data_IF_457515257479
#
_entry.id   IF_457515257479
#
_cell.length_a   1.000
_cell.length_b   1.000
_cell.length_c   1.000
_cell.angle_alpha   90.00
_cell.angle_beta   90.00
_cell.angle_gamma   90.00
#
_symmetry.space_group_name_H-M   'P 1'
#
loop_
_entity.id
_entity.type
_entity.pdbx_description
1 polymer ?
#
# COMPACT_ATOMS: atom_id res chain seq x y z
N UNK A 1 28.64 -1.10 -2.57
CA UNK A 1 29.62 -2.38 -3.21
C UNK A 1 28.88 -3.61 -2.97
N UNK A 2 28.30 -3.53 -1.88
CA UNK A 2 27.61 -4.94 -1.48
C UNK A 2 25.72 -5.10 -1.97
N UNK A 3 25.63 -6.19 -2.39
CA UNK A 3 24.15 -6.57 -2.73
C UNK A 3 23.07 -6.64 -2.02
N UNK A 4 23.06 -5.51 -0.59
CA UNK A 4 22.28 -5.55 0.65
C UNK A 4 21.07 -5.06 0.46
N UNK A 5 20.49 -4.51 -0.22
CA UNK A 5 19.16 -3.98 -0.60
C UNK A 5 17.84 -4.76 -0.27
N UNK A 6 18.05 -6.14 -0.13
CA UNK A 6 17.24 -6.97 0.86
C UNK A 6 17.31 -7.07 2.28
N UNK A 7 18.33 -6.43 3.13
CA UNK A 7 18.49 -6.65 4.23
C UNK A 7 18.14 -5.11 4.79
N UNK A 8 18.30 -4.00 4.21
CA UNK A 8 18.38 -2.49 4.18
C UNK A 8 16.62 -2.37 3.92
N UNK A 9 16.12 -2.89 3.17
CA UNK A 9 14.55 -2.54 2.80
C UNK A 9 14.01 -3.47 4.10
N UNK A 10 14.23 -4.54 4.36
CA UNK A 10 13.66 -5.47 5.23
C UNK A 10 13.57 -4.65 6.60
N UNK A 11 15.30 -4.41 7.45
CA UNK A 11 15.03 -3.82 8.83
C UNK A 11 14.64 -2.44 8.82
N UNK A 12 14.64 -1.61 7.87
CA UNK A 12 13.80 -0.41 7.60
C UNK A 12 12.31 -0.49 7.60
N UNK A 13 11.81 -1.25 6.96
CA UNK A 13 10.47 -1.59 7.26
C UNK A 13 9.84 -2.21 8.55
N UNK A 14 10.91 -3.14 9.40
CA UNK A 14 10.66 -3.37 10.24
C UNK A 14 10.84 -2.61 11.24
N UNK A 15 11.68 -1.41 11.70
CA UNK A 15 12.29 -0.98 12.28
C UNK A 15 11.02 0.08 12.37
N UNK A 16 11.01 0.71 11.23
CA UNK A 16 9.24 1.77 11.10
C UNK A 16 7.94 1.18 11.91
N UNK A 17 7.77 -0.08 11.52
CA UNK A 17 6.31 -0.65 11.81
C UNK A 17 6.50 -0.83 13.42
N UNK A 18 7.68 -0.97 14.15
CA UNK A 18 7.96 -1.62 15.49
C UNK A 18 7.83 0.37 16.14
N UNK A 19 8.08 1.23 15.38
CA UNK A 19 8.01 2.68 15.42
C UNK A 19 6.82 3.58 16.17
N UNK A 20 6.12 2.51 14.88
CA UNK A 20 4.18 3.25 14.73
C UNK A 20 3.59 2.62 16.18
N UNK A 21 3.84 1.09 16.21
CA UNK A 21 3.30 0.58 16.93
C UNK A 21 3.44 1.18 18.65
N UNK A 22 5.13 1.28 19.10
CA UNK A 22 4.91 2.04 19.99
C UNK A 22 4.39 3.50 20.52
N UNK A 23 4.13 4.29 19.14
CA UNK A 23 3.31 5.65 19.22
C UNK A 23 2.08 5.79 19.27
N UNK A 24 1.82 4.70 19.21
CA UNK A 24 0.27 4.47 18.87
C UNK A 24 0.01 3.52 20.37
N UNK A 25 0.90 3.04 20.91
CA UNK A 25 0.75 2.80 22.18
C UNK A 25 1.22 4.14 23.52
N UNK A 26 0.90 4.97 22.48
CA UNK A 26 1.82 6.56 23.39
C UNK A 26 3.11 6.34 23.75
N UNK A 27 4.03 5.36 23.42
CA UNK A 27 5.58 5.57 23.83
C UNK A 27 5.98 6.12 22.61
N UNK A 28 6.53 7.67 22.85
CA UNK A 28 7.14 7.94 22.18
C UNK A 28 8.67 7.96 21.95
N UNK A 29 9.46 7.62 21.42
CA UNK A 29 11.00 7.57 20.75
C UNK A 29 11.65 8.52 20.85
N UNK A 30 12.74 8.99 22.07
CA UNK A 30 13.60 10.10 21.66
C UNK A 30 14.23 9.51 20.45
N UNK A 31 14.12 9.01 19.69
CA UNK A 31 14.74 8.80 18.17
C UNK A 31 14.91 7.66 17.76
N UNK A 32 14.70 7.61 16.38
CA UNK A 32 14.80 6.29 15.24
C UNK A 32 15.56 5.32 16.03
N UNK A 33 15.12 4.02 16.19
CA UNK A 33 16.93 3.15 16.62
C UNK A 33 16.43 1.81 15.36
N UNK A 34 16.94 1.52 14.05
CA UNK A 34 17.32 1.39 13.29
C UNK A 34 17.67 -0.18 13.94
N UNK A 35 16.77 -1.54 13.26
CA UNK A 35 17.55 -3.23 12.98
C UNK A 35 18.27 -3.05 12.08
N UNK A 36 19.40 -3.79 12.90
CA UNK A 36 21.06 -3.87 11.80
C UNK A 36 20.96 -4.48 10.25
N UNK A 37 20.71 -4.10 9.66
CA UNK A 37 21.28 -4.91 8.36
C UNK A 37 22.48 -5.63 8.09
N UNK A 38 23.31 -5.06 8.98
CA UNK A 38 24.47 -5.98 9.17
C UNK A 38 24.50 -7.40 9.40
N UNK A 39 23.58 -7.37 11.13
CA UNK A 39 23.30 -8.80 11.05
C UNK A 39 22.21 -9.81 9.90
N UNK A 40 21.88 -9.08 9.22
CA UNK A 40 21.17 -9.87 8.16
C UNK A 40 22.02 -10.09 7.14
N UNK A 41 22.83 -9.35 7.00
CA UNK A 41 23.93 -9.86 5.88
C UNK A 41 25.08 -10.72 6.44
N UNK A 42 25.13 -10.87 7.36
CA UNK A 42 26.25 -11.60 7.52
C UNK A 42 25.67 -13.05 8.45
N UNK A 43 24.49 -12.95 9.05
CA UNK A 43 24.11 -14.46 9.66
C UNK A 43 23.05 -14.82 9.07
N UNK A 44 22.06 -14.11 8.12
CA UNK A 44 20.66 -14.94 7.36
C UNK A 44 21.43 -15.60 6.59
N UNK A 45 21.05 -17.33 6.39
CA UNK A 45 21.26 -18.32 5.56
C UNK A 45 21.10 -17.88 4.09
N UNK A 46 22.61 -17.65 3.24
CA UNK A 46 22.58 -17.59 2.25
C UNK A 46 22.94 -15.95 1.54
N UNK A 47 23.93 -15.95 0.40
CA UNK A 47 23.86 -15.02 -0.21
C UNK A 47 24.63 -13.54 0.36
N UNK A 48 24.37 -12.83 1.41
CA UNK A 48 24.47 -11.77 1.97
C UNK A 48 24.81 -10.27 1.35
N UNK A 49 26.41 -10.63 0.68
CA UNK A 49 26.43 -9.02 -0.33
C UNK A 49 26.01 -9.92 -1.64
N UNK A 50 25.76 -10.91 -2.19
CA UNK A 50 25.38 -11.49 -3.23
C UNK A 50 23.93 -11.59 -3.44
N UNK A 51 23.11 -11.11 -2.40
CA UNK A 51 21.47 -10.78 -2.78
C UNK A 51 21.01 -11.70 -1.87
N UNK A 52 19.76 -11.12 -1.45
CA UNK A 52 18.70 -12.59 -0.81
C UNK A 52 17.25 -12.13 -0.91
N UNK A 53 16.01 -12.35 -0.17
CA UNK A 53 14.95 -12.17 -0.45
C UNK A 53 14.12 -11.35 0.62
N UNK A 54 13.00 -11.07 0.53
CA UNK A 54 12.49 -10.36 1.71
C UNK A 54 11.71 -11.79 2.48
N UNK A 55 11.82 -12.39 2.13
CA UNK A 55 11.28 -13.84 3.43
C UNK A 55 12.21 -14.38 4.17
N UNK A 56 13.04 -14.52 3.54
CA UNK A 56 14.60 -15.16 4.39
C UNK A 56 15.07 -13.58 5.50
N UNK A 57 14.86 -12.56 5.16
CA UNK A 57 15.40 -11.05 6.25
C UNK A 57 13.97 -11.53 7.24
N UNK A 58 12.42 -11.37 6.80
CA UNK A 58 11.53 -11.68 7.91
C UNK A 58 11.61 -12.68 8.55
N UNK A 59 12.28 -14.08 7.82
CA UNK A 59 12.24 -14.96 8.34
C UNK A 59 12.84 -15.45 9.73
N UNK A 60 14.32 -14.42 9.49
CA UNK A 60 15.62 -14.57 10.19
C UNK A 60 15.23 -13.75 11.15
N UNK A 61 14.76 -12.39 11.38
CA UNK A 61 14.78 -11.45 12.09
C UNK A 61 12.97 -12.15 13.27
N UNK A 62 12.00 -13.56 12.66
CA UNK A 62 11.25 -13.72 13.79
C UNK A 62 12.06 -15.11 14.27
N UNK A 63 12.89 -15.51 13.69
CA UNK A 63 13.33 -16.90 14.20
C UNK A 63 14.50 -16.49 15.38
N UNK A 64 15.55 -15.67 15.30
CA UNK A 64 16.58 -15.11 15.85
C UNK A 64 16.61 -13.89 16.14
N UNK A 65 15.47 -12.75 15.80
CA UNK A 65 15.84 -11.68 15.68
C UNK A 65 16.91 -10.83 15.34
N UNK A 66 17.15 -9.33 15.50
CA UNK A 66 18.13 -8.70 15.16
C UNK A 66 18.79 -7.86 15.83
N UNK A 67 19.88 -7.64 15.82
CA UNK A 67 19.98 -6.63 16.49
C UNK A 67 20.11 -5.14 15.86
N UNK A 68 20.60 -3.98 17.17
CA UNK A 68 20.33 -2.58 16.25
C UNK A 68 21.48 -2.30 15.67
N UNK A 69 21.36 -1.36 14.64
CA UNK A 69 22.49 -0.71 14.23
C UNK A 69 23.51 -0.31 14.88
N UNK A 70 22.85 0.33 16.10
CA UNK A 70 23.80 1.24 17.10
C UNK A 70 24.84 0.32 17.58
N UNK A 71 24.49 -0.87 17.68
CA UNK A 71 25.07 -2.43 18.39
C UNK A 71 26.27 -3.09 17.34
N UNK A 72 25.37 -3.09 16.61
CA UNK A 72 26.31 -4.02 14.96
C UNK A 72 25.37 -3.10 14.02
N UNK A 73 26.85 -2.18 13.79
CA UNK A 73 26.83 -1.06 12.75
C UNK A 73 27.04 -1.81 11.36
N UNK A 74 26.26 -1.31 10.28
CA UNK A 74 26.92 -1.38 9.43
C UNK A 74 28.52 -1.39 8.11
N UNK A 75 29.08 -1.99 8.23
CA UNK A 75 30.37 -2.63 7.39
C UNK A 75 30.46 -2.05 6.20
N UNK A 76 29.53 -2.54 5.47
CA UNK A 76 30.45 -2.26 3.84
C UNK A 76 29.96 -1.07 3.67
N UNK A 77 31.33 0.10 3.09
CA UNK A 77 30.80 1.07 2.71
C UNK A 77 30.86 1.85 1.35
N UNK A 78 30.65 2.50 1.12
CA UNK A 78 30.31 3.10 -0.08
C UNK A 78 32.21 3.70 -0.87
N UNK A 79 32.91 2.70 -2.38
CA UNK A 79 34.12 3.22 -2.80
C UNK A 79 33.60 3.96 -4.00
N UNK A 80 34.45 5.22 -3.90
CA UNK A 80 34.25 5.40 -5.25
C UNK A 80 35.80 4.92 -6.30
N UNK A 81 35.52 4.49 -7.04
CA UNK A 81 36.74 3.96 -8.13
C UNK A 81 37.69 5.37 -8.72
N UNK A 82 38.60 5.27 -8.57
CA UNK A 82 39.76 5.94 -9.42
C UNK A 82 41.01 4.80 -9.37
N UNK A 83 40.94 3.62 -8.55
CA UNK A 83 42.24 2.96 -7.95
C UNK A 83 42.65 1.75 -9.50
N UNK A 84 44.27 1.65 -9.29
CA UNK A 84 44.85 0.72 -10.13
C UNK A 84 45.09 -1.06 -9.65
N UNK A 85 44.46 -0.70 -8.64
CA UNK A 85 44.55 -2.51 -7.53
C UNK A 85 43.87 -3.45 -7.93
N UNK A 86 43.86 -4.45 -7.27
CA UNK A 86 43.23 -6.01 -7.80
C UNK A 86 42.40 -6.01 -6.40
N UNK A 87 40.86 -6.15 -6.62
CA UNK A 87 40.19 -6.82 -5.00
C UNK A 87 40.86 -7.68 -3.80
N UNK A 88 41.35 -8.37 -4.33
CA UNK A 88 41.99 -9.23 -3.80
C UNK A 88 43.45 -8.37 -2.53
N UNK A 89 43.78 -7.71 -3.39
CA UNK A 89 44.55 -6.69 -2.81
C UNK A 89 44.18 -5.59 -1.46
N UNK A 90 43.29 -5.08 -2.20
CA UNK A 90 41.83 -4.47 -1.35
C UNK A 90 41.59 -4.43 0.02
N UNK A 91 40.72 -6.17 -0.62
CA UNK A 91 40.43 -6.87 0.56
C UNK A 91 41.49 -7.40 2.38
N UNK A 92 42.89 -7.73 1.51
CA UNK A 92 43.52 -8.09 2.08
C UNK A 92 44.40 -7.15 3.05
N UNK A 93 44.04 -5.71 2.44
CA UNK A 93 44.18 -4.55 3.51
C UNK A 93 43.71 -3.47 4.16
N UNK A 94 42.03 -4.29 3.87
CA UNK A 94 41.08 -4.15 4.74
C UNK A 94 41.05 -4.92 5.90
N UNK A 95 40.93 -6.32 5.57
CA UNK A 95 41.17 -7.39 6.87
C UNK A 95 42.82 -6.84 7.59
N UNK A 96 43.85 -6.25 7.13
CA UNK A 96 44.87 -6.09 7.78
C UNK A 96 44.26 -4.75 8.81
N UNK A 97 44.24 -3.58 8.27
CA UNK A 97 43.68 -2.66 8.94
C UNK A 97 42.38 -2.81 10.02
N UNK A 98 41.82 -3.63 9.96
CA UNK A 98 40.77 -4.23 11.32
C UNK A 98 41.39 -4.85 12.55
N UNK A 99 42.31 -5.42 12.25
CA UNK A 99 43.26 -6.03 13.64
C UNK A 99 43.48 -5.00 14.18
N UNK A 100 44.26 -3.62 13.47
CA UNK A 100 45.06 -2.68 14.23
C UNK A 100 43.87 -1.53 14.36
N UNK A 101 43.30 -1.63 15.52
CA UNK A 101 42.27 -0.98 16.69
C UNK A 101 42.76 0.61 15.81
N UNK A 102 43.63 1.30 16.61
CA UNK A 102 43.81 2.56 16.14
C UNK A 102 43.61 3.23 14.52
N UNK A 103 44.50 1.94 13.30
CA UNK A 103 44.39 2.74 12.29
C UNK A 103 42.99 2.61 11.44
N UNK A 104 42.25 1.71 12.15
CA UNK A 104 40.65 1.80 11.58
C UNK A 104 40.03 3.35 11.96
N UNK A 105 40.28 3.30 13.15
CA UNK A 105 40.26 4.57 14.04
C UNK A 105 40.46 5.62 13.32
N UNK A 106 41.74 6.04 12.90
CA UNK A 106 42.54 7.02 12.32
C UNK A 106 41.78 7.27 10.75
N UNK A 107 41.26 5.92 10.04
CA UNK A 107 41.53 5.51 8.57
C UNK A 107 39.62 6.45 8.21
N UNK A 108 38.96 6.94 9.47
CA UNK A 108 37.44 7.02 9.90
C UNK A 108 37.71 8.53 10.40
N UNK A 109 38.70 9.01 11.18
CA UNK A 109 38.97 10.53 11.19
C UNK A 109 39.41 11.71 10.91
N UNK A 110 39.69 11.32 9.18
CA UNK A 110 39.92 12.36 8.41
C UNK A 110 38.54 13.36 8.35
N UNK A 111 37.70 13.36 8.38
CA UNK A 111 36.64 13.76 8.32
C UNK A 111 35.59 14.19 9.23
N UNK A 112 36.41 15.80 9.58
CA UNK A 112 36.33 15.98 10.53
C UNK A 112 34.67 16.65 10.94
N UNK A 113 33.80 15.80 10.03
CA UNK A 113 31.97 16.16 10.61
C UNK A 113 31.48 14.50 10.95
N UNK A 114 31.75 14.27 11.90
CA UNK A 114 31.01 12.62 12.11
C UNK A 114 29.37 12.90 11.86
N UNK A 115 28.90 14.02 12.40
CA UNK A 115 27.67 14.23 12.35
C UNK A 115 27.30 14.25 10.98
N UNK A 116 27.51 14.97 9.76
CA UNK A 116 27.34 14.52 8.56
C UNK A 116 27.83 14.07 7.35
N UNK A 117 29.33 13.39 7.96
CA UNK A 117 29.68 13.07 6.63
C UNK A 117 29.27 11.10 6.63
N UNK A 118 27.91 10.73 6.39
CA UNK A 118 26.98 9.98 5.59
C UNK A 118 28.35 9.91 3.99
N UNK A 119 28.87 10.20 3.53
CA UNK A 119 29.37 10.25 2.08
C UNK A 119 30.57 10.86 1.63
N UNK A 120 31.80 10.31 2.45
CA UNK A 120 33.31 10.42 1.87
C UNK A 120 33.49 8.87 1.51
N UNK A 121 33.16 8.13 0.32
CA UNK A 121 32.99 6.86 -0.03
C UNK A 121 34.88 6.79 0.18
N UNK A 122 34.85 5.31 0.78
CA UNK A 122 36.53 5.31 0.74
C UNK A 122 37.05 4.98 -0.83
N UNK A 123 39.08 5.16 -0.41
CA UNK A 123 39.24 4.70 -1.63
C UNK A 123 38.94 3.07 -2.05
N UNK A 124 38.77 2.36 -3.27
CA UNK A 124 38.79 1.35 -3.85
C UNK A 124 40.26 0.18 -3.07
N UNK A 125 41.04 1.04 -2.50
CA UNK A 125 42.44 0.05 -1.41
C UNK A 125 41.75 -0.29 -0.56
N UNK A 126 40.85 -0.21 0.06
CA UNK A 126 39.80 -0.46 1.22
C UNK A 126 38.24 -1.34 1.19
N UNK A 127 38.28 -2.13 -0.09
CA UNK A 127 36.82 -3.14 -0.03
C UNK A 127 36.80 -4.23 0.90
N UNK A 128 36.09 -4.69 1.24
CA UNK A 128 35.33 -5.93 1.60
C UNK A 128 34.35 -6.38 0.32
N UNK A 129 35.09 -7.21 -0.23
CA UNK A 129 34.38 -7.92 -1.02
C UNK A 129 33.50 -8.73 -0.58
N UNK A 130 33.88 -9.67 0.56
CA UNK A 130 33.36 -10.77 1.42
C UNK A 130 32.34 -9.75 2.34
N UNK A 131 31.13 -10.91 2.49
CA UNK A 131 30.51 -10.50 4.20
C UNK A 131 31.48 -10.53 5.18
N UNK A 132 31.00 -9.56 6.43
CA UNK A 132 32.01 -9.76 8.12
C UNK A 132 31.03 -11.10 8.15
N UNK A 133 32.28 -12.17 8.61
CA UNK A 133 31.61 -13.21 9.60
C UNK A 133 30.39 -12.92 10.58
N UNK A 134 29.16 -13.63 10.55
CA UNK A 134 28.31 -14.15 11.91
C UNK A 134 29.49 -13.62 13.11
N UNK A 135 30.66 -14.86 13.34
CA UNK A 135 30.52 -14.89 14.72
C UNK A 135 31.79 -13.86 15.14
N UNK A 136 31.99 -12.59 14.18
CA UNK A 136 32.70 -11.86 14.18
C UNK A 136 31.73 -10.51 14.78
N UNK A 137 30.51 -10.40 14.45
CA UNK A 137 29.51 -9.60 14.93
C UNK A 137 29.12 -9.40 16.36
N UNK A 138 29.38 -8.52 17.43
CA UNK A 138 29.39 -8.48 18.74
C UNK A 138 27.97 -9.27 18.98
N UNK A 139 28.78 -10.94 19.81
CA UNK A 139 27.43 -11.42 20.53
C UNK A 139 26.44 -10.94 21.63
N UNK A 140 26.97 -9.88 22.70
CA UNK A 140 26.27 -9.67 23.09
C UNK A 140 25.52 -8.39 23.40
N UNK A 141 25.21 -8.16 21.94
CA UNK A 141 23.83 -7.07 21.10
C UNK A 141 22.71 -7.46 21.80
N UNK A 142 21.34 -7.21 22.17
CA UNK A 142 20.32 -7.31 22.82
C UNK A 142 19.67 -7.73 21.05
N UNK A 143 19.31 -8.52 20.96
CA UNK A 143 18.32 -8.82 19.59
C UNK A 143 16.72 -8.68 19.69
N UNK A 144 15.88 -7.64 18.71
CA UNK A 144 14.89 -7.66 18.72
C UNK A 144 13.94 -8.56 17.53
N UNK A 145 13.18 -9.34 18.07
CA UNK A 145 12.50 -10.45 17.48
C UNK A 145 11.04 -9.61 16.77
N UNK A 146 10.80 -9.61 15.89
CA UNK A 146 9.37 -9.10 15.46
C UNK A 146 8.43 -10.49 15.29
N UNK A 147 7.46 -10.29 15.95
CA UNK A 147 6.21 -11.40 16.17
C UNK A 147 5.82 -12.15 15.21
N UNK A 148 5.30 -11.76 13.65
CA UNK A 148 5.30 -12.85 12.97
C UNK A 148 6.10 -11.26 11.30
N UNK A 149 5.07 -11.69 10.31
CA UNK A 149 5.21 -11.01 8.97
C UNK A 149 4.13 -11.84 7.95
N UNK A 150 4.07 -11.35 7.08
CA UNK A 150 2.83 -11.87 6.07
C UNK A 150 3.49 -11.06 4.65
N UNK A 151 3.04 -11.51 3.74
CA UNK A 151 2.71 -11.42 2.23
C UNK A 151 1.45 -10.61 1.26
N UNK A 152 1.42 -9.52 1.14
CA UNK A 152 0.08 -9.19 0.03
C UNK A 152 0.83 -10.02 -1.50
N UNK A 153 -0.06 -10.99 -1.56
CA UNK A 153 0.18 -11.71 -3.09
C UNK A 153 0.37 -10.69 -4.49
N UNK A 154 1.44 -11.28 -4.65
CA UNK A 154 1.78 -10.55 -6.30
C UNK A 154 0.74 -10.05 -6.85
N UNK A 155 0.72 -9.85 -8.56
CA UNK A 155 -0.12 -10.37 -9.46
C UNK A 155 0.03 -11.29 -10.20
N UNK A 156 1.80 -12.08 -9.86
CA UNK A 156 1.73 -13.47 -10.43
C UNK A 156 1.15 -14.61 -8.88
N UNK A 157 1.03 -14.09 -8.16
CA UNK A 157 0.40 -14.72 -7.05
C UNK A 157 -1.43 -14.64 -7.27
N UNK A 158 -1.94 -14.32 -7.87
CA UNK A 158 -3.50 -14.01 -8.35
C UNK A 158 -4.22 -12.97 -7.96
N UNK A 159 -3.64 -11.60 -7.40
CA UNK A 159 -4.54 -10.67 -7.09
C UNK A 159 -3.74 -9.84 -8.64
N UNK A 160 -5.27 -8.67 -8.90
CA UNK A 160 -5.41 -7.92 -9.86
C UNK A 160 -4.15 -6.51 -9.83
N UNK A 161 -4.29 -6.06 -10.62
CA UNK A 161 -3.38 -4.62 -10.42
C UNK A 161 -4.17 -3.97 -9.80
N UNK A 162 -4.97 -3.43 -9.48
CA UNK A 162 -6.08 -2.71 -8.62
C UNK A 162 -6.46 -3.34 -7.25
N UNK A 163 -6.29 -4.65 -7.38
CA UNK A 163 -6.27 -5.60 -6.42
C UNK A 163 -5.52 -5.35 -5.18
N UNK A 164 -4.41 -5.01 -5.53
CA UNK A 164 -2.87 -5.36 -4.81
C UNK A 164 -2.60 -3.67 -4.54
N UNK A 165 -2.95 -2.72 -5.60
CA UNK A 165 -2.54 -1.74 -5.25
C UNK A 165 -3.80 -0.58 -3.85
N UNK A 166 -4.95 -1.34 -3.68
CA UNK A 166 -5.51 -1.23 -2.58
C UNK A 166 -4.74 -1.66 -1.21
N UNK A 167 -4.50 -3.11 -1.87
CA UNK A 167 -4.22 -4.17 -0.21
C UNK A 167 -2.91 -2.68 0.01
N UNK A 168 -1.77 -2.55 -0.57
CA UNK A 168 -0.73 -1.98 -0.42
C UNK A 168 -1.20 -0.60 -0.23
N UNK A 169 -1.90 0.28 -0.42
CA UNK A 169 -2.17 1.53 0.27
C UNK A 169 -2.67 1.24 1.27
N UNK A 170 -4.06 0.56 1.60
CA UNK A 170 -4.44 0.39 3.02
C UNK A 170 -3.24 -0.03 4.15
N UNK A 171 -2.08 -0.78 3.98
CA UNK A 171 -1.54 -0.89 4.64
C UNK A 171 -0.21 -0.18 5.19
N UNK A 172 -0.30 0.90 4.08
CA UNK A 172 0.65 1.97 3.87
C UNK A 172 -0.22 2.68 5.60
N UNK A 173 -1.39 2.92 4.73
CA UNK A 173 -1.80 3.76 6.04
C UNK A 173 -2.04 3.36 7.40
N UNK A 174 -2.67 1.94 7.65
CA UNK A 174 -2.50 1.52 8.74
C UNK A 174 -1.38 1.08 9.92
N UNK A 175 -0.65 0.45 8.74
CA UNK A 175 0.35 -0.31 9.96
C UNK A 175 1.89 0.34 9.25
N UNK A 176 1.76 0.98 8.40
CA UNK A 176 2.71 2.05 7.78
C UNK A 176 4.02 0.85 6.79
N UNK A 177 5.21 1.11 6.39
CA UNK A 177 5.83 0.80 5.22
C UNK A 177 5.63 -0.42 5.04
N UNK A 178 6.14 -1.08 3.38
CA UNK A 178 6.03 -2.31 2.85
C UNK A 178 7.55 -2.35 2.58
N UNK A 179 7.63 -3.58 2.36
CA UNK A 179 9.20 -3.42 1.39
C UNK A 179 8.34 -4.31 0.06
N UNK A 180 9.02 -4.02 -0.87
CA UNK A 180 8.69 -4.47 -2.04
C UNK A 180 10.01 -4.53 -2.87
N UNK A 181 9.90 -6.00 -3.93
CA UNK A 181 10.59 -5.64 -5.18
C UNK A 181 10.40 -5.17 -6.22
N UNK A 182 11.21 -4.80 -6.88
CA UNK A 182 11.19 -3.87 -8.38
C UNK A 182 12.63 -4.51 -9.19
N UNK A 183 12.62 -4.63 -10.37
CA UNK A 183 13.66 -5.13 -11.34
C UNK A 183 14.30 -3.58 -12.05
N UNK A 184 15.54 -3.24 -11.60
CA UNK A 184 16.19 -2.69 -11.94
C UNK A 184 16.98 -2.71 -13.61
N UNK A 185 17.28 -1.66 -14.29
CA UNK A 185 17.73 -1.17 -15.67
C UNK A 185 18.74 -0.63 -15.61
N UNK A 186 19.21 0.02 -16.70
CA UNK A 186 20.96 0.51 -16.54
C UNK A 186 20.48 1.97 -16.74
N UNK A 187 19.36 2.14 -17.35
CA UNK A 187 18.17 3.85 -17.01
C UNK A 187 17.95 4.50 -15.57
N UNK A 188 18.02 3.46 -14.88
CA UNK A 188 17.69 3.77 -13.67
C UNK A 188 18.17 4.76 -13.28
N UNK A 189 19.89 4.89 -13.46
CA UNK A 189 20.97 5.85 -13.12
C UNK A 189 21.35 6.63 -14.34
N UNK A 190 20.37 6.63 -15.33
CA UNK A 190 20.65 8.07 -16.00
C UNK A 190 19.46 9.00 -15.73
N UNK A 191 19.76 10.00 -16.19
CA UNK A 191 18.82 11.30 -15.90
C UNK A 191 17.52 11.88 -16.87
N UNK A 192 17.60 11.21 -17.97
CA UNK A 192 16.37 11.46 -18.99
C UNK A 192 15.84 10.38 -19.17
N UNK A 193 15.43 9.13 -18.03
CA UNK A 193 14.49 7.95 -17.71
C UNK A 193 14.13 8.85 -16.37
N UNK A 194 13.79 9.92 -16.24
CA UNK A 194 13.01 10.54 -14.34
C UNK A 194 12.50 11.64 -15.43
N UNK A 195 10.81 12.14 -14.91
CA UNK A 195 10.43 13.15 -14.96
C UNK A 195 10.68 13.98 -14.51
N UNK A 196 10.45 15.44 -14.64
CA UNK A 196 10.57 16.72 -13.73
C UNK A 196 10.09 16.85 -12.74
N UNK A 197 9.16 15.85 -12.58
CA UNK A 197 8.80 15.49 -10.47
C UNK A 197 9.25 14.42 -10.31
N UNK A 198 10.27 13.64 -10.50
CA UNK A 198 11.14 12.98 -10.19
C UNK A 198 10.43 11.44 -10.20
N UNK A 199 9.79 11.07 -11.44
CA UNK A 199 9.35 9.73 -11.40
C UNK A 199 9.92 9.09 -12.19
N UNK A 200 10.65 7.90 -11.88
CA UNK A 200 11.24 6.83 -12.91
C UNK A 200 10.20 6.09 -14.07
N UNK A 201 10.49 6.34 -15.09
CA UNK A 201 10.00 5.36 -16.14
C UNK A 201 10.99 4.74 -16.87
N UNK A 202 11.14 3.36 -16.97
CA UNK A 202 11.92 2.70 -17.76
C UNK A 202 11.96 3.07 -19.32
N UNK A 203 12.73 3.26 -20.14
CA UNK A 203 13.19 3.43 -21.32
C UNK A 203 13.65 2.87 -22.24
N UNK A 204 14.91 2.31 -21.80
CA UNK A 204 16.19 1.67 -22.46
C UNK A 204 16.94 0.90 -21.80
N UNK A 205 17.70 0.03 -21.97
CA UNK A 205 18.98 -0.67 -21.54
C UNK A 205 18.87 -1.69 -20.86
N UNK A 206 19.85 -2.62 -20.58
CA UNK A 206 19.17 -3.86 -20.25
C UNK A 206 18.47 -4.54 -18.36
N UNK A 207 17.89 -5.22 -18.28
CA UNK A 207 17.75 -5.84 -16.74
C UNK A 207 19.02 -5.83 -16.10
N UNK A 208 19.15 -5.20 -14.81
CA UNK A 208 20.16 -5.17 -14.10
C UNK A 208 20.23 -6.06 -12.98
N UNK A 209 19.12 -6.52 -12.45
CA UNK A 209 18.82 -7.42 -11.45
C UNK A 209 17.53 -7.17 -10.54
N UNK A 210 16.88 -7.85 -9.48
CA UNK A 210 15.79 -7.10 -8.55
C UNK A 210 16.58 -6.46 -7.54
N UNK A 211 15.61 -5.70 -7.24
CA UNK A 211 16.23 -5.01 -5.57
C UNK A 211 14.89 -4.44 -5.15
N UNK A 212 15.62 -4.55 -3.15
CA UNK A 212 14.54 -4.75 -2.10
C UNK A 212 14.83 -2.83 -1.84
N UNK A 213 13.52 -2.56 -1.77
CA UNK A 213 13.20 -1.07 -1.57
C UNK A 213 12.09 -1.05 -0.38
N UNK A 214 11.90 -0.20 0.25
CA UNK A 214 11.10 0.51 1.38
C UNK A 214 10.20 1.29 0.75
N UNK A 215 8.60 0.60 0.24
CA UNK A 215 7.69 1.56 0.33
C UNK A 215 7.07 2.24 1.08
N UNK A 216 6.71 3.64 1.08
CA UNK A 216 6.32 4.58 2.00
C UNK A 216 5.56 5.28 1.87
N UNK A 217 4.46 5.20 0.66
CA UNK A 217 3.64 6.15 0.18
C UNK A 217 3.04 6.05 -1.36
N UNK A 218 2.25 6.84 -1.95
CA UNK A 218 1.93 7.08 -3.10
C UNK A 218 1.72 8.16 -3.07
N UNK A 219 1.25 8.94 -4.54
CA UNK A 219 0.91 9.88 -4.57
C UNK A 219 0.10 9.98 -6.27
N UNK A 220 -0.04 11.39 -6.75
CA UNK A 220 -0.52 11.70 -8.34
C UNK A 220 0.67 12.45 -8.44
N UNK A 221 1.48 13.09 -9.56
CA UNK A 221 1.94 14.65 -9.55
C UNK A 221 1.42 15.18 -10.74
N UNK A 222 1.80 17.05 -10.55
CA UNK A 222 1.20 17.81 -11.56
C UNK A 222 0.54 17.23 -12.67
N UNK A 223 1.37 16.25 -13.80
CA UNK A 223 1.22 15.76 -14.56
C UNK A 223 0.10 14.75 -14.57
N UNK A 224 -0.78 15.09 -13.69
CA UNK A 224 -1.43 13.28 -13.42
C UNK A 224 -1.23 12.19 -13.67
N UNK A 225 0.57 11.96 -13.03
CA UNK A 225 0.70 10.60 -13.33
C UNK A 225 0.65 10.17 -11.81
N UNK A 226 0.14 8.78 -11.73
CA UNK A 226 0.37 8.05 -10.27
C UNK A 226 1.82 7.30 -10.51
N UNK A 227 2.31 7.40 -8.99
CA UNK A 227 3.68 7.11 -8.55
C UNK A 227 3.75 6.46 -7.10
N UNK A 228 4.39 5.14 -6.92
CA UNK A 228 4.85 5.15 -5.59
C UNK A 228 6.24 5.48 -4.50
N UNK A 229 6.13 5.85 -3.68
CA UNK A 229 6.96 6.88 -3.27
C UNK A 229 7.89 5.31 -2.42
N UNK A 230 9.33 5.03 -2.68
CA UNK A 230 10.19 4.52 -2.22
C UNK A 230 10.93 5.26 -1.39
N UNK A 231 11.42 4.44 -0.08
CA UNK A 231 13.12 4.66 0.30
C UNK A 231 14.26 3.83 -0.38
N UNK A 232 14.78 4.17 -0.90
CA UNK A 232 16.14 3.18 -1.14
C UNK A 232 17.16 3.56 -0.16
N UNK A 233 18.44 2.35 -0.79
CA UNK A 233 19.75 1.78 0.46
C UNK A 233 21.23 2.69 -0.02
N UNK A 234 20.64 3.79 -1.05
CA UNK A 234 22.02 4.26 -1.41
C UNK A 234 22.63 5.37 -1.27
N UNK A 235 22.10 6.25 -0.04
CA UNK A 235 22.09 7.31 0.98
C UNK A 235 21.53 8.38 0.35
N UNK A 236 22.00 9.39 0.92
CA UNK A 236 21.07 10.63 1.38
C UNK A 236 21.55 11.26 0.04
N UNK A 237 22.39 11.40 -0.10
CA UNK A 237 23.10 12.61 -1.43
C UNK A 237 22.45 11.91 -2.97
N UNK A 238 21.82 10.10 -2.90
CA UNK A 238 21.20 10.11 -3.88
C UNK A 238 19.87 10.74 -4.21
N UNK A 239 19.70 11.39 -5.33
CA UNK A 239 18.28 11.91 -5.87
C UNK A 239 17.79 12.58 -4.49
N UNK A 240 16.76 12.46 -4.43
CA UNK A 240 15.98 13.55 -3.73
C UNK A 240 16.06 13.44 -2.10
N UNK A 241 17.08 13.50 -1.45
CA UNK A 241 17.66 12.83 0.06
C UNK A 241 17.46 11.31 0.30
N UNK A 242 17.61 10.16 -1.04
CA UNK A 242 17.75 8.80 -0.91
C UNK A 242 16.21 8.04 -1.33
N UNK A 243 15.56 8.83 -1.50
CA UNK A 243 14.09 8.64 -1.96
C UNK A 243 13.58 8.72 -3.32
N UNK A 244 13.02 8.30 -4.06
CA UNK A 244 12.51 8.20 -5.47
C UNK A 244 10.99 7.34 -5.43
N UNK A 245 10.48 8.01 -7.16
CA UNK A 245 9.24 7.93 -7.38
C UNK A 245 9.32 7.35 -8.43
N UNK A 246 8.55 5.89 -8.59
CA UNK A 246 8.72 5.01 -9.75
C UNK A 246 6.94 5.30 -9.94
N UNK A 247 6.28 4.79 -11.84
CA UNK A 247 5.10 5.15 -11.70
C UNK A 247 4.42 3.53 -11.52
N UNK A 248 2.86 4.28 -10.92
CA UNK A 248 1.97 3.42 -10.56
C UNK A 248 1.12 2.78 -10.89
N UNK A 249 0.96 1.48 -11.71
CA UNK A 249 0.39 0.56 -12.51
C UNK A 249 0.91 -0.79 -12.82
N UNK A 250 0.59 -1.24 -13.75
CA UNK A 250 1.39 -2.48 -14.25
C UNK A 250 2.70 -1.66 -15.25
N UNK A 251 3.62 -1.87 -14.89
CA UNK A 251 5.22 -1.01 -15.36
C UNK A 251 5.84 -2.22 -15.92
N UNK A 252 7.23 -1.74 -16.69
CA UNK A 252 8.54 -2.54 -16.57
C UNK A 252 9.16 -3.36 -15.62
N UNK A 253 9.47 -2.31 -14.52
CA UNK A 253 9.77 -2.45 -13.51
C UNK A 253 9.44 -3.50 -12.33
N UNK A 254 8.19 -4.04 -12.89
CA UNK A 254 7.51 -5.46 -12.20
C UNK A 254 7.04 -5.09 -10.98
N UNK A 255 6.91 -3.78 -9.96
CA UNK A 255 6.80 -3.73 -8.69
C UNK A 255 5.51 -4.92 -8.40
N UNK A 256 4.59 -4.75 -8.68
CA UNK A 256 3.10 -5.27 -8.73
C UNK A 256 3.12 -6.74 -8.84
N UNK A 257 4.35 -7.21 -9.50
CA UNK A 257 4.82 -9.44 -9.91
C UNK A 257 5.10 -9.62 -8.71
N UNK A 258 5.68 -9.26 -8.11
CA UNK A 258 6.32 -10.04 -6.21
C UNK A 258 5.40 -9.86 -5.24
N UNK A 259 4.24 -8.64 -5.06
CA UNK A 259 3.61 -8.36 -4.20
C UNK A 259 4.55 -7.16 -2.87
N UNK A 260 3.72 -7.75 -1.77
CA UNK A 260 4.51 -6.66 -0.80
C UNK A 260 4.71 -7.41 0.32
N UNK A 261 5.35 -6.92 1.54
CA UNK A 261 5.97 -8.07 2.58
C UNK A 261 6.29 -6.65 4.14
N UNK A 262 5.33 -6.69 4.81
CA UNK A 262 5.29 -6.32 6.16
C UNK A 262 5.68 -7.40 7.11
N UNK A 263 6.25 -6.68 8.36
CA UNK A 263 6.49 -7.27 9.71
C UNK A 263 5.09 -6.58 10.31
N UNK A 264 4.73 -7.52 11.47
CA UNK A 264 3.63 -7.76 12.04
C UNK A 264 3.88 -7.68 13.74
N UNK A 265 3.65 -6.83 14.44
CA UNK A 265 4.21 -6.24 15.61
C UNK A 265 2.70 -6.50 16.47
N UNK A 266 1.97 -5.99 15.71
CA UNK A 266 0.27 -6.30 16.18
C UNK A 266 -0.10 -8.04 16.21
N UNK A 267 0.31 -9.15 15.87
CA UNK A 267 -0.07 -9.99 15.78
C UNK A 267 0.37 -10.97 17.39
N UNK A 268 -0.17 -10.83 18.23
CA UNK A 268 -0.27 -11.68 19.03
C UNK A 268 -0.70 -13.14 18.12
N UNK A 269 0.41 -14.17 19.22
CA UNK A 269 0.47 -15.46 18.47
C UNK A 269 -1.14 -16.10 18.41
N UNK A 270 -2.16 -15.60 19.34
CA UNK A 270 -3.48 -16.09 18.62
C UNK A 270 -3.93 -15.02 17.58
N UNK A 271 -4.15 -15.31 16.33
CA UNK A 271 -4.94 -14.89 15.08
C UNK A 271 -6.12 -14.61 15.27
N UNK A 272 -6.73 -16.08 16.63
CA UNK A 272 -7.93 -15.16 17.13
C UNK A 272 -8.19 -14.09 18.20
N UNK A 273 -7.67 -12.97 18.00
CA UNK A 273 -7.52 -11.84 18.65
C UNK A 273 -7.32 -10.52 17.62
N UNK A 274 -6.70 -10.88 16.54
CA UNK A 274 -7.05 -9.93 15.57
C UNK A 274 -8.32 -9.52 15.19
N UNK A 275 -8.30 -7.78 15.09
CA UNK A 275 -9.87 -6.84 14.99
C UNK A 275 -9.78 -7.04 13.42
N UNK A 276 -11.08 -7.36 13.05
CA UNK A 276 -11.33 -7.05 11.65
C UNK A 276 -10.66 -6.03 10.73
N UNK A 277 -9.66 -5.66 9.80
CA UNK A 277 -9.36 -4.99 8.86
C UNK A 277 -10.43 -4.45 7.93
N UNK A 278 -10.93 -3.47 7.89
CA UNK A 278 -11.77 -2.70 6.70
C UNK A 278 -10.71 -2.53 5.85
N UNK A 279 -11.26 -2.70 4.60
CA UNK A 279 -9.76 -2.60 3.55
C UNK A 279 -10.43 -1.86 2.38
N UNK A 280 -11.99 -1.73 2.23
CA UNK A 280 -12.42 -1.42 1.24
C UNK A 280 -13.54 0.02 2.11
N UNK A 281 -13.80 0.96 1.48
CA UNK A 281 -15.03 2.23 1.76
C UNK A 281 -15.39 2.85 0.75
N UNK A 282 -16.65 2.54 -0.10
CA UNK A 282 -17.05 3.05 -0.81
C UNK A 282 -18.29 3.62 -0.40
N UNK A 283 -18.29 4.70 -1.26
CA UNK A 283 -19.37 6.52 -0.79
C UNK A 283 -20.16 6.16 -2.33
N UNK A 284 -21.52 5.93 -2.24
CA UNK A 284 -21.93 6.49 -3.47
C UNK A 284 -23.74 6.75 -3.35
N UNK A 285 -23.50 7.90 -4.54
CA UNK A 285 -25.22 8.39 -4.43
C UNK A 285 -25.97 7.73 -5.24
N UNK A 286 -27.15 7.46 -4.76
CA UNK A 286 -28.35 6.33 -5.71
C UNK A 286 -29.30 7.41 -5.86
N UNK A 287 -29.68 7.81 -7.01
CA UNK A 287 -30.98 9.04 -6.93
C UNK A 287 -32.46 8.26 -7.57
N UNK A 288 -32.91 8.14 -7.25
CA UNK A 288 -34.34 7.48 -7.34
C UNK A 288 -35.48 8.57 -7.99
N UNK A 289 -36.20 8.09 -9.41
CA UNK A 289 -36.83 9.10 -10.14
C UNK A 289 -38.17 8.97 -9.43
N UNK A 290 -39.30 9.93 -9.49
CA UNK A 290 -41.01 9.48 -9.26
C UNK A 290 -40.96 8.82 -10.54
N UNK A 291 -42.03 7.92 -10.45
CA UNK A 291 -42.44 7.41 -11.54
C UNK A 291 -43.99 8.14 -11.56
N UNK A 292 -43.55 8.92 -12.69
CA UNK A 292 -45.00 9.95 -13.61
C UNK A 292 -45.61 8.46 -14.19
N UNK A 293 -46.69 8.16 -14.28
CA UNK A 293 -47.55 7.54 -15.66
C UNK A 293 -48.00 8.43 -16.66
N UNK A 294 -47.01 8.82 -17.87
CA UNK A 294 -47.14 9.36 -18.66
C UNK A 294 -45.93 9.30 -19.78
N UNK A 295 -45.34 8.82 -20.79
CA UNK A 295 -44.36 8.71 -21.45
C UNK A 295 -43.78 10.28 -22.18
N UNK A 296 -43.50 11.32 -22.01
CA UNK A 296 -43.70 12.75 -22.68
C UNK A 296 -42.81 13.87 -21.67
N UNK A 297 -42.55 13.59 -20.38
CA UNK A 297 -41.97 14.80 -19.67
C UNK A 297 -40.84 14.07 -19.53
N UNK A 298 -39.58 14.96 -19.11
CA UNK A 298 -38.37 14.71 -18.72
C UNK A 298 -38.30 14.31 -16.60
N UNK A 299 -37.70 12.77 -16.37
CA UNK A 299 -38.26 13.08 -14.90
C UNK A 299 -37.76 14.14 -14.18
N UNK A 300 -38.23 15.35 -13.59
CA UNK A 300 -37.31 16.11 -13.10
C UNK A 300 -37.72 16.12 -11.62
N UNK A 301 -38.57 15.10 -11.05
CA UNK A 301 -38.91 15.35 -9.80
C UNK A 301 -37.90 13.62 -9.06
N UNK A 302 -38.07 13.88 -8.16
CA UNK A 302 -36.52 12.55 -7.24
C UNK A 302 -37.40 12.21 -5.82
N UNK A 303 -37.61 10.78 -5.78
CA UNK A 303 -38.60 10.41 -5.28
C UNK A 303 -37.56 10.08 -3.55
N UNK A 304 -36.35 9.59 -3.63
CA UNK A 304 -35.01 9.32 -2.65
C UNK A 304 -33.73 9.40 -2.96
N UNK A 305 -32.65 10.08 -2.14
CA UNK A 305 -31.59 9.95 -2.55
C UNK A 305 -30.94 8.63 -1.72
N UNK A 306 -30.19 7.72 -1.90
CA UNK A 306 -29.93 7.22 -0.73
C UNK A 306 -28.36 7.19 -1.41
N UNK A 307 -27.52 7.50 -0.02
CA UNK A 307 -26.32 7.26 0.33
C UNK A 307 -26.01 5.75 0.47
N UNK A 308 -25.29 5.07 -0.16
CA UNK A 308 -24.60 3.71 -0.04
C UNK A 308 -23.20 3.69 0.17
N UNK A 309 -23.22 3.09 1.56
CA UNK A 309 -21.86 3.06 2.17
C UNK A 309 -21.40 1.53 1.61
N UNK A 310 -20.82 1.23 0.68
CA UNK A 310 -20.18 -0.41 0.65
C UNK A 310 -18.88 -0.85 1.21
N UNK A 311 -18.63 -1.53 2.12
CA UNK A 311 -17.29 -1.66 2.82
C UNK A 311 -17.18 -3.28 2.91
N UNK A 312 -15.49 -3.57 2.90
CA UNK A 312 -15.07 -4.61 2.62
C UNK A 312 -14.27 -5.28 4.08
N UNK A 313 -14.43 -6.51 4.94
CA UNK A 313 -13.70 -6.83 5.94
C UNK A 313 -12.59 -8.15 5.64
N UNK A 314 -11.45 -8.27 6.04
CA UNK A 314 -11.10 -9.65 5.68
C UNK A 314 -11.20 -11.11 6.21
N UNK A 315 -11.91 -10.74 7.35
CA UNK A 315 -12.96 -11.52 8.32
C UNK A 315 -14.55 -11.21 8.17
N UNK A 316 -15.19 -12.16 8.58
CA UNK A 316 -16.82 -12.15 8.72
C UNK A 316 -16.96 -11.75 10.10
N UNK A 317 -17.65 -10.57 9.87
CA UNK A 317 -17.36 -9.37 11.30
C UNK A 317 -19.45 -8.94 11.22
N UNK A 318 -19.64 -7.95 12.48
CA UNK A 318 -20.61 -7.12 12.57
C UNK A 318 -19.81 -5.97 12.23
N UNK A 319 -20.83 -4.70 11.48
CA UNK A 319 -20.05 -3.59 11.35
C UNK A 319 -21.32 -2.66 11.56
N UNK A 320 -20.56 -1.30 12.26
CA UNK A 320 -21.45 -0.55 12.43
C UNK A 320 -21.05 0.95 11.58
N UNK A 321 -22.06 1.46 11.09
CA UNK A 321 -21.47 2.69 10.49
C UNK A 321 -22.61 3.72 10.82
N UNK A 322 -21.16 4.89 11.16
CA UNK A 322 -22.02 6.39 11.86
C UNK A 322 -21.72 7.39 10.65
N UNK A 323 -22.82 7.95 10.71
CA UNK A 323 -22.51 9.10 9.55
C UNK A 323 -23.01 10.40 10.68
N UNK A 324 -21.92 11.42 10.53
CA UNK A 324 -22.00 12.76 11.35
C UNK A 324 -22.16 14.06 10.50
N UNK A 325 -23.43 14.27 11.30
CA UNK A 325 -24.09 15.86 10.99
C UNK A 325 -24.96 16.62 11.65
N UNK A 326 -25.66 15.88 11.57
CA UNK A 326 -26.23 16.68 12.99
C UNK A 326 -26.23 16.52 14.45
N UNK A 327 -27.07 17.07 15.20
CA UNK A 327 -26.98 16.72 16.74
C UNK A 327 -27.21 15.83 17.08
N UNK A 328 -27.90 14.30 16.71
CA UNK A 328 -27.93 12.99 17.28
C UNK A 328 -26.96 12.28 16.70
N UNK A 329 -26.43 11.99 15.45
CA UNK A 329 -25.35 11.08 14.61
C UNK A 329 -26.13 10.15 14.55
N UNK A 330 -26.24 10.30 13.08
CA UNK A 330 -26.97 8.64 12.97
C UNK A 330 -26.05 6.92 12.77
N UNK A 331 -26.41 6.18 13.22
CA UNK A 331 -26.07 5.09 13.50
C UNK A 331 -26.45 3.95 12.66
N UNK A 332 -26.28 3.13 12.02
CA UNK A 332 -27.04 2.01 10.87
C UNK A 332 -25.68 0.52 11.59
N UNK A 333 -26.44 -0.57 11.75
CA UNK A 333 -25.83 -1.84 12.37
C UNK A 333 -26.02 -2.83 11.08
N UNK A 334 -25.40 -3.83 11.05
CA UNK A 334 -25.18 -4.45 9.67
C UNK A 334 -24.69 -5.96 10.31
N UNK A 335 -25.52 -7.03 10.40
CA UNK A 335 -25.26 -8.17 10.51
C UNK A 335 -25.10 -9.14 9.43
N UNK A 336 -24.49 -10.29 9.03
CA UNK A 336 -24.32 -11.01 8.58
C UNK A 336 -25.75 -12.50 8.28
N UNK A 337 -26.34 -12.50 9.32
CA UNK A 337 -27.72 -13.32 9.81
C UNK A 337 -28.90 -12.34 9.29
N UNK A 338 -29.70 -11.98 8.25
CA UNK A 338 -30.97 -12.17 8.32
C UNK A 338 -31.57 -11.60 6.51
N UNK A 339 -32.55 -12.40 5.81
CA UNK A 339 -32.94 -12.37 4.80
C UNK A 339 -34.29 -12.89 5.24
N UNK A 340 -35.04 -11.95 4.51
CA UNK A 340 -35.25 -11.21 3.35
C UNK A 340 -36.66 -10.16 3.89
N UNK A 341 -36.63 -8.44 4.04
CA UNK A 341 -37.06 -7.97 3.60
C UNK A 341 -36.31 -6.14 3.60
N UNK A 342 -35.31 -6.20 2.41
CA UNK A 342 -35.02 -5.22 1.52
C UNK A 342 -34.18 -6.05 0.64
N UNK A 343 -34.25 -5.42 -1.12
CA UNK A 343 -33.64 -6.16 -2.21
C UNK A 343 -31.96 -6.20 -2.25
N UNK A 344 -31.38 -7.29 -2.08
CA UNK A 344 -30.57 -7.59 -1.80
C UNK A 344 -29.64 -7.17 -3.02
N UNK A 345 -29.68 -6.31 -3.52
CA UNK A 345 -28.64 -6.08 -4.85
C UNK A 345 -27.27 -6.66 -4.71
N UNK A 346 -27.07 -7.86 -4.85
CA UNK A 346 -25.62 -8.49 -4.82
C UNK A 346 -24.28 -7.18 -6.18
N UNK A 347 -23.87 -6.25 -5.69
CA UNK A 347 -23.05 -5.33 -6.33
C UNK A 347 -22.02 -6.27 -5.82
N UNK A 348 -20.94 -7.09 -6.67
CA UNK A 348 -19.70 -6.94 -6.15
C UNK A 348 -18.99 -6.10 -6.08
N UNK A 349 -18.11 -5.67 -4.62
CA UNK A 349 -17.00 -4.37 -4.68
C UNK A 349 -15.94 -5.88 -5.05
N UNK A 350 -15.21 -5.51 -5.83
CA UNK A 350 -14.06 -6.22 -6.29
C UNK A 350 -12.70 -6.75 -5.45
N UNK A 351 -13.17 -8.27 -4.91
CA UNK A 351 -12.39 -8.82 -4.11
C UNK A 351 -13.44 -9.84 -2.69
N UNK A 352 -14.84 -9.68 -2.66
CA UNK A 352 -15.56 -10.54 -1.76
C UNK A 352 -17.04 -9.60 -1.58
N UNK A 353 -17.22 -10.65 -0.17
CA UNK A 353 -18.99 -10.15 -0.28
C UNK A 353 -18.80 -8.75 0.38
N UNK A 354 -19.50 -7.72 0.03
CA UNK A 354 -19.64 -6.29 0.43
C UNK A 354 -21.00 -5.88 1.34
N UNK A 355 -20.76 -5.41 2.18
CA UNK A 355 -21.71 -4.68 3.14
C UNK A 355 -21.99 -3.56 2.94
N UNK A 356 -23.49 -3.48 2.10
CA UNK A 356 -23.81 -2.45 2.14
C UNK A 356 -24.99 -1.66 2.82
N UNK A 357 -24.44 -0.60 3.11
CA UNK A 357 -25.88 0.54 4.32
C UNK A 357 -26.57 1.35 3.33
N UNK A 358 -27.55 1.31 3.48
CA UNK A 358 -28.70 2.70 2.44
C UNK A 358 -28.92 3.72 3.17
N UNK A 359 -28.59 4.88 3.28
CA UNK A 359 -29.18 6.24 3.80
C UNK A 359 -29.95 6.86 3.41
N UNK A 360 -31.73 7.43 3.39
CA UNK A 360 -31.99 7.86 3.01
C UNK A 360 -31.65 9.66 3.47
N UNK A 361 -30.70 10.05 2.15
CA UNK A 361 -30.83 12.08 2.63
C UNK A 361 -32.07 12.55 2.66
N UNK A 362 -32.75 12.32 1.87
CA UNK A 362 -33.95 13.43 1.54
C UNK A 362 -34.84 13.26 2.78
N UNK A 363 -35.14 12.05 3.07
CA UNK A 363 -35.97 11.67 4.55
C UNK A 363 -35.28 12.31 6.06
N UNK A 364 -34.16 12.89 5.66
CA UNK A 364 -32.85 13.22 6.66
C UNK A 364 -32.60 14.56 6.55
N UNK A 365 -33.12 15.19 5.97
CA UNK A 365 -32.70 16.46 4.99
C UNK A 365 -31.51 16.76 5.27
N UNK A 366 -30.07 15.10 4.54
CA UNK A 366 -29.10 15.65 4.56
C UNK A 366 -27.97 16.02 3.05
N UNK A 367 -28.87 17.04 2.33
CA UNK A 367 -28.89 17.10 0.85
C UNK A 367 -27.69 18.34 1.21
N UNK A 368 -26.86 18.68 0.50
CA UNK A 368 -26.21 19.74 0.04
C UNK A 368 -25.23 19.71 1.63
N UNK A 369 -25.31 19.69 2.73
CA UNK A 369 -24.56 19.14 3.88
C UNK A 369 -22.69 18.70 3.88
N UNK A 370 -22.12 18.62 4.56
CA UNK A 370 -20.59 18.24 4.72
C UNK A 370 -20.88 17.11 5.99
N UNK A 371 -21.16 16.09 5.52
CA UNK A 371 -20.51 14.75 6.47
C UNK A 371 -19.30 14.51 6.57
N UNK A 372 -19.17 13.45 7.95
CA UNK A 372 -18.52 12.87 8.15
C UNK A 372 -18.64 11.03 8.60
N UNK A 373 -18.19 10.36 7.94
CA UNK A 373 -18.47 8.61 7.76
C UNK A 373 -17.04 7.76 8.83
N UNK A 374 -17.92 7.18 9.49
CA UNK A 374 -16.89 6.25 10.00
C UNK A 374 -17.33 5.27 10.62
N UNK A 375 -16.85 3.79 9.86
CA UNK A 375 -17.12 2.56 10.20
C UNK A 375 -16.48 1.74 11.29
N UNK A 376 -17.19 0.73 11.86
CA UNK A 376 -16.44 -0.12 13.09
C UNK A 376 -16.79 -1.44 12.89
N UNK A 377 -16.30 -2.31 12.75
CA UNK A 377 -16.02 -3.79 12.64
C UNK A 377 -15.81 -4.66 13.79
N UNK A 378 -17.06 -5.60 14.13
CA UNK A 378 -16.82 -6.58 15.28
C UNK A 378 -16.76 -7.88 14.84
N UNK A 379 -15.70 -8.85 15.08
CA UNK A 379 -15.79 -10.03 14.60
C UNK A 379 -16.64 -11.28 15.87
N UNK A 380 -16.50 -12.38 15.75
CA UNK A 380 -17.11 -13.17 16.60
C UNK A 380 -16.65 -13.15 18.04
N UNK A 381 -15.20 -13.03 18.15
CA UNK A 381 -14.96 -12.55 19.63
C UNK A 381 -14.94 -11.43 20.31
N UNK A 382 -15.81 -10.27 19.66
CA UNK A 382 -15.70 -8.76 19.90
C UNK A 382 -14.37 -8.04 19.61
N UNK A 383 -13.76 -8.84 19.03
CA UNK A 383 -12.70 -8.13 18.50
C UNK A 383 -12.61 -6.73 17.43
N UNK A 384 -12.62 -5.72 18.00
CA UNK A 384 -12.96 -4.53 16.70
C UNK A 384 -11.84 -3.77 16.33
N UNK A 385 -12.44 -3.32 14.97
CA UNK A 385 -11.59 -2.42 13.91
C UNK A 385 -12.31 -1.03 12.95
N UNK A 386 -11.63 -0.29 13.20
CA UNK A 386 -12.36 1.31 12.49
C UNK A 386 -11.74 1.35 11.08
N UNK A 387 -12.59 1.79 10.28
CA UNK A 387 -12.42 3.17 9.24
C UNK A 387 -12.65 4.54 9.51
N UNK A 388 -12.28 5.62 9.34
CA UNK A 388 -12.53 6.63 9.45
C UNK A 388 -11.78 7.59 10.60
N UNK A 389 -12.36 8.80 10.67
CA UNK A 389 -13.54 9.66 10.37
C UNK A 389 -13.22 10.25 8.99
N UNK A 390 -13.98 10.04 7.83
CA UNK A 390 -13.53 10.90 6.60
C UNK A 390 -14.58 11.75 5.87
N UNK A 391 -14.69 12.99 5.83
CA UNK A 391 -15.35 14.32 5.66
C UNK A 391 -15.32 14.20 4.47
N UNK A 392 -17.01 14.52 3.87
CA UNK A 392 -17.39 14.00 2.43
C UNK A 392 -18.34 15.42 2.26
N UNK A 393 -18.79 15.63 1.07
CA UNK A 393 -19.35 16.73 0.71
C UNK A 393 -21.06 15.79 -0.07
N UNK A 394 -22.20 16.21 0.65
CA UNK A 394 -23.49 16.05 -0.04
C UNK A 394 -23.29 17.09 -0.96
N UNK A 395 -23.51 16.30 -2.66
CA UNK A 395 -24.41 17.29 -3.69
C UNK A 395 -25.65 17.42 -3.12
N UNK A 396 -25.90 19.14 -3.36
CA UNK A 396 -27.96 19.36 -3.31
C UNK A 396 -28.19 19.09 -4.69
N UNK A 397 -29.81 19.38 -4.34
CA UNK A 397 -30.71 19.00 -5.04
C UNK A 397 -30.63 19.01 -6.38
N UNK A 398 -29.97 20.03 -6.11
CA UNK A 398 -29.75 21.17 -7.88
C UNK A 398 -28.88 20.12 -8.87
N UNK A 399 -27.62 19.43 -8.84
CA UNK A 399 -26.97 18.37 -8.95
C UNK A 399 -27.26 16.96 -9.20
N UNK A 400 -28.14 16.48 -8.37
CA UNK A 400 -29.06 15.04 -8.97
C UNK A 400 -29.79 15.46 -9.96
N UNK A 401 -30.73 16.43 -9.79
CA UNK A 401 -31.46 16.80 -11.24
C UNK A 401 -30.83 17.16 -12.16
N UNK A 402 -30.05 17.93 -12.24
CA UNK A 402 -29.09 17.98 -13.43
C UNK A 402 -28.73 16.77 -14.08
N UNK A 403 -28.05 16.03 -13.21
CA UNK A 403 -27.65 14.80 -13.38
C UNK A 403 -28.72 13.98 -14.14
N UNK A 404 -29.96 13.35 -14.23
CA UNK A 404 -31.00 12.91 -14.66
C UNK A 404 -31.44 13.91 -15.85
N UNK A 405 -31.24 15.26 -16.01
CA UNK A 405 -31.79 15.40 -17.11
C UNK A 405 -30.37 15.51 -18.18
N UNK A 406 -28.94 15.68 -18.02
CA UNK A 406 -28.08 15.14 -19.01
C UNK A 406 -27.91 13.55 -19.50
N UNK A 407 -28.64 12.34 -18.64
CA UNK A 407 -29.15 11.50 -19.14
C UNK A 407 -29.88 11.28 -20.33
N UNK A 408 -29.92 11.73 -21.92
CA UNK A 408 -30.61 12.00 -22.37
C UNK A 408 -31.31 10.53 -22.74
N UNK A 409 -32.28 10.31 -22.00
CA UNK A 409 -32.98 8.93 -22.03
C UNK A 409 -33.73 8.47 -23.61
N UNK A 410 -33.93 9.55 -24.26
CA UNK A 410 -34.32 9.78 -25.35
C UNK A 410 -33.73 9.00 -26.34
N UNK A 411 -32.16 9.09 -26.26
CA UNK A 411 -30.98 8.30 -27.64
C UNK A 411 -30.97 7.60 -27.52
N UNK A 412 -31.08 6.71 -26.76
CA UNK A 412 -30.71 5.24 -26.37
C UNK A 412 -31.53 4.52 -26.74
N UNK A 413 -32.93 4.55 -26.37
CA UNK A 413 -33.95 4.37 -27.08
C UNK A 413 -34.39 3.50 -28.25
N UNK A 414 -34.00 4.78 -29.31
CA UNK A 414 -34.09 4.69 -31.12
C UNK A 414 -33.14 4.14 -31.23
N UNK A 415 -31.98 3.86 -30.63
CA UNK A 415 -30.57 3.03 -31.12
C UNK A 415 -30.60 1.46 -30.64
N UNK A 416 -31.73 1.11 -29.83
CA UNK A 416 -31.82 -0.34 -29.26
C UNK A 416 -32.95 -0.78 -30.36
N UNK A 417 -34.21 0.10 -30.26
CA UNK A 417 -35.20 -0.16 -31.15
C UNK A 417 -34.84 -0.60 -32.84
N UNK A 418 -33.67 0.27 -33.05
CA UNK A 418 -33.39 0.32 -34.68
C UNK A 418 -32.32 -1.17 -34.91
N UNK A 419 -31.61 -2.24 -33.51
CA UNK A 419 -31.32 -2.83 -33.90
C UNK A 419 -31.86 -4.62 -33.68
N UNK A 420 -33.21 -4.90 -33.90
CA UNK A 420 -34.32 -5.73 -33.83
C UNK A 420 -34.57 -5.97 -35.19
N UNK A 421 -34.08 -7.28 -35.53
CA UNK A 421 -34.28 -7.96 -37.41
C UNK A 421 -36.01 -7.77 -36.91
N UNK A 422 -36.12 -7.12 -38.10
CA UNK A 422 -37.74 -7.03 -38.73
C UNK A 422 -37.96 -8.88 -39.35
N UNK A 423 -38.39 -9.63 -38.41
CA UNK A 423 -39.08 -10.94 -38.93
C UNK A 423 -38.64 -12.51 -37.91
N UNK A 424 -40.05 -13.06 -37.41
CA UNK A 424 -40.29 -13.79 -37.30
C UNK A 424 -41.14 -14.09 -36.41
N UNK A 425 -42.77 -14.95 -37.14
CA UNK A 425 -43.82 -15.56 -36.34
C UNK A 425 -43.64 -15.40 -34.75
N UNK A 426 -45.33 -15.37 -34.07
CA UNK A 426 -45.79 -15.54 -33.03
C UNK A 426 -45.53 -17.12 -32.59
N UNK A 427 -45.38 -17.21 -31.15
CA UNK A 427 -45.77 -18.69 -30.63
C UNK A 427 -46.41 -18.08 -29.15
N UNK A 428 -47.94 -18.40 -29.41
CA UNK A 428 -48.50 -18.03 -27.88
C UNK A 428 -47.70 -19.30 -27.14
N UNK A 429 -47.37 -19.01 -25.81
CA UNK A 429 -47.18 -20.07 -24.54
C UNK A 429 -46.33 -18.96 -23.34
N UNK A 430 -47.01 -19.07 -22.18
CA UNK A 430 -46.51 -19.09 -20.97
C UNK A 430 -45.04 -19.04 -20.72
N UNK A 431 -44.60 -17.91 -20.33
CA UNK A 431 -43.12 -17.84 -19.29
C UNK A 431 -42.25 -16.33 -19.84
N UNK A 432 -42.96 -15.32 -19.43
CA UNK A 432 -42.68 -14.17 -19.12
C UNK A 432 -41.85 -14.11 -18.09
N UNK A 433 -40.44 -14.17 -17.61
CA UNK A 433 -40.05 -13.58 -16.41
C UNK A 433 -40.53 -12.24 -16.88
N UNK A 434 -40.19 -10.92 -15.78
CA UNK A 434 -40.26 -9.71 -15.61
C UNK A 434 -39.02 -8.99 -16.21
N UNK A 435 -38.78 -8.45 -17.13
CA UNK A 435 -37.64 -7.63 -17.10
C UNK A 435 -37.40 -6.91 -16.50
N UNK A 436 -36.27 -6.36 -15.84
CA UNK A 436 -35.53 -5.74 -14.71
C UNK A 436 -34.90 -4.81 -15.35
N UNK A 437 -35.23 -3.48 -15.18
CA UNK A 437 -34.26 -2.26 -15.69
C UNK A 437 -33.38 -1.37 -14.68
N UNK A 438 -32.53 -1.80 -14.66
CA UNK A 438 -31.47 -0.99 -13.54
C UNK A 438 -31.46 0.36 -14.04
N UNK A 439 -31.82 1.62 -13.62
CA UNK A 439 -31.42 2.68 -13.49
C UNK A 439 -29.95 3.17 -13.14
N UNK A 440 -29.34 3.66 -13.66
CA UNK A 440 -27.47 4.13 -13.57
C UNK A 440 -27.52 4.83 -12.32
N UNK A 441 -26.57 4.12 -11.19
CA UNK A 441 -26.17 4.63 -10.13
C UNK A 441 -24.92 5.75 -10.50
N UNK A 442 -25.51 6.68 -9.84
CA UNK A 442 -24.32 7.62 -9.74
C UNK A 442 -22.92 7.15 -8.79
N UNK A 443 -21.96 6.48 -9.68
CA UNK A 443 -20.75 6.66 -8.83
C UNK A 443 -19.66 7.71 -8.36
N UNK A 444 -19.85 8.30 -7.19
CA UNK A 444 -18.98 9.36 -7.04
C UNK A 444 -17.70 8.20 -5.71
N UNK A 445 -16.58 8.29 -6.65
CA UNK A 445 -15.58 7.43 -5.61
C UNK A 445 -14.81 8.62 -5.00
N UNK A 446 -15.31 8.11 -3.61
CA UNK A 446 -13.58 9.43 -2.61
C UNK A 446 -12.79 8.27 -2.94
#
# INVERSE_FOLDING_TARGET
>A
SCGSSWAFAATAVASFRECLVKLHGGEVPASLSFLSAQELVSCSAHHGCSGGSAAEAFYYMKQHGAARETCSPYRMRCFHDQSTISMEAADFKTAVAHTQSSEYATMCHESADAETAACKCLPNVFHLSETVACDLLPAACPKTRIPSYFKIRGTMEGNTVPELERHMMQELITDGPLYVSLFLYEDFFDQTSWSESGIYEHRRGDPLGRHGAALIGWGTDMDSRDYWLLLNSFGMQWRQGGYFKILRGDTPEQLLHYGAWGADFQSTEDEKKRAPAIFAVEVSFSPVPLRHGIASEPLTELAHVWLRVAFATDERAKALVRVLGLASGMTAEVSEKSTPTSTVELGEIEGGEAHTVQIDLMQHSLLGDRLELRVWASDKADNTGSWGPVAFDVPDLHVFRKSLSDVDYSRRLEDEAARMPSGADSPKGKDQKPFRWDVETLHFHI
#
